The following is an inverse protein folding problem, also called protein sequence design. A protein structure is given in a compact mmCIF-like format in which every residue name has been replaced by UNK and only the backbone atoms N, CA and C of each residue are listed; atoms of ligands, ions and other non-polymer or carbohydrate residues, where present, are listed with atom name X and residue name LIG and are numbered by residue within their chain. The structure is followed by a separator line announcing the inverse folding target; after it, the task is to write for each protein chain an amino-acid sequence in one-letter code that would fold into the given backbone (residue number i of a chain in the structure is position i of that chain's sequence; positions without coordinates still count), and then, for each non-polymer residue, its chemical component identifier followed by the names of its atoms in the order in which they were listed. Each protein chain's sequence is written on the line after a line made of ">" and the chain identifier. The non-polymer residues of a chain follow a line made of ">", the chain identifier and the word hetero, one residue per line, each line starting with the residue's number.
data_IF_034813006098
#
_entry.id   IF_034813006098
#
_cell.length_a   1.000
_cell.length_b   1.000
_cell.length_c   1.000
_cell.angle_alpha   90.00
_cell.angle_beta   90.00
_cell.angle_gamma   90.00
#
_symmetry.space_group_name_H-M   'P 1'
#
loop_
_entity.id
_entity.type
_entity.pdbx_description
1 polymer ?
#
# COMPACT_ATOMS: atom_id res chain seq x y z
N UNK A 1 20.53 -11.21 12.27
CA UNK A 1 19.27 -11.75 12.93
C UNK A 1 18.04 -12.00 12.76
N UNK A 2 17.24 -13.22 13.01
CA UNK A 2 16.31 -13.65 12.31
C UNK A 2 14.82 -12.42 12.74
N UNK A 3 14.18 -12.38 11.41
CA UNK A 3 12.96 -11.17 11.71
C UNK A 3 11.71 -12.43 12.20
N UNK A 4 11.46 -11.67 12.81
CA UNK A 4 9.81 -12.89 13.11
C UNK A 4 8.79 -12.45 12.64
N UNK A 5 8.70 -14.14 12.01
CA UNK A 5 8.36 -14.64 10.44
C UNK A 5 6.51 -14.11 10.78
N UNK A 6 6.02 -12.83 11.14
CA UNK A 6 4.86 -12.35 11.64
C UNK A 6 4.88 -10.70 12.03
N UNK A 7 6.39 -10.27 11.60
CA UNK A 7 6.43 -8.50 11.32
C UNK A 7 5.32 -7.81 10.23
N UNK A 8 5.36 -6.57 10.12
CA UNK A 8 4.51 -6.18 9.23
C UNK A 8 5.50 -5.68 8.32
N UNK A 9 7.35 -5.48 8.28
CA UNK A 9 8.30 -5.84 7.31
C UNK A 9 8.02 -6.48 6.28
N UNK A 10 7.90 -7.69 6.99
CA UNK A 10 7.76 -9.81 6.85
C UNK A 10 6.85 -9.78 5.95
N UNK A 11 5.61 -9.13 6.16
CA UNK A 11 4.11 -9.43 5.31
C UNK A 11 4.45 -8.54 4.10
N UNK A 12 4.95 -7.14 4.37
CA UNK A 12 5.18 -6.43 3.38
C UNK A 12 5.80 -6.86 2.17
N UNK A 13 6.89 -7.76 2.63
CA UNK A 13 7.90 -8.56 1.49
C UNK A 13 7.22 -9.46 0.98
N UNK A 14 6.72 -10.41 2.04
CA UNK A 14 5.68 -11.30 1.01
C UNK A 14 4.76 -10.81 -0.27
N UNK A 15 4.11 -10.04 0.57
CA UNK A 15 3.12 -9.26 -0.44
C UNK A 15 3.65 -8.91 -2.20
N UNK A 16 4.85 -8.48 -1.88
CA UNK A 16 5.67 -7.51 -3.23
C UNK A 16 6.49 -9.04 -3.53
N UNK A 17 7.05 -9.48 -2.69
CA UNK A 17 7.14 -10.88 -3.86
C UNK A 17 6.32 -11.51 -4.49
N UNK A 18 5.09 -11.93 -3.75
CA UNK A 18 4.01 -11.93 -4.43
C UNK A 18 3.41 -11.85 -5.80
N UNK A 19 3.19 -10.16 -5.89
CA UNK A 19 2.70 -9.68 -6.70
C UNK A 19 4.21 -9.60 -7.71
N UNK A 20 5.12 -9.05 -7.17
CA UNK A 20 5.86 -9.55 -7.99
C UNK A 20 6.35 -10.74 -9.10
N UNK A 21 5.88 -11.50 -8.45
CA UNK A 21 5.89 -13.10 -9.39
C UNK A 21 4.24 -13.11 -10.09
N UNK A 22 3.55 -12.69 -10.11
CA UNK A 22 2.47 -12.46 -10.72
C UNK A 22 2.73 -11.24 -12.02
N UNK A 23 3.44 -10.26 -11.88
CA UNK A 23 3.42 -9.37 -12.93
C UNK A 23 4.84 -10.21 -13.83
N UNK A 24 5.14 -11.33 -13.56
CA UNK A 24 6.31 -12.16 -14.39
C UNK A 24 5.05 -12.55 -14.87
N UNK A 25 4.54 -13.44 -14.21
CA UNK A 25 3.26 -14.67 -15.28
C UNK A 25 2.46 -14.10 -15.89
N UNK A 26 1.54 -13.02 -15.56
CA UNK A 26 1.07 -12.17 -16.47
C UNK A 26 1.36 -11.54 -17.34
N UNK A 27 2.25 -11.85 -18.63
CA UNK A 27 2.42 -11.35 -19.77
C UNK A 27 1.65 -10.40 -20.51
N UNK A 28 0.41 -11.03 -20.52
CA UNK A 28 -0.75 -10.21 -21.33
C UNK A 28 -1.97 -10.06 -20.28
N UNK A 29 -1.57 -8.74 -19.62
CA UNK A 29 -3.28 -8.67 -18.79
C UNK A 29 -4.42 -8.09 -19.57
N UNK A 30 -4.26 -8.13 -21.02
CA UNK A 30 -5.87 -7.85 -21.43
C UNK A 30 -6.70 -8.93 -21.25
N UNK A 31 -5.66 -10.38 -21.13
CA UNK A 31 -6.37 -11.48 -21.43
C UNK A 31 -7.37 -11.97 -19.99
N UNK A 32 -6.79 -11.10 -18.73
CA UNK A 32 -8.14 -11.08 -17.71
C UNK A 32 -8.94 -10.07 -17.96
N UNK A 33 -9.09 -9.13 -18.46
CA UNK A 33 -10.78 -8.75 -18.60
C UNK A 33 -12.10 -9.73 -18.86
N UNK A 34 -13.13 -9.49 -18.11
CA UNK A 34 -14.30 -10.28 -17.93
C UNK A 34 -13.92 -11.15 -17.67
N UNK A 35 -12.58 -12.17 -16.85
CA UNK A 35 -12.79 -13.43 -16.31
C UNK A 35 -12.82 -12.90 -15.18
N UNK A 36 -13.78 -13.95 -14.23
CA UNK A 36 -14.70 -13.99 -12.95
C UNK A 36 -13.74 -14.39 -12.20
N UNK A 37 -13.86 -14.18 -10.83
CA UNK A 37 -12.96 -14.56 -9.75
C UNK A 37 -13.17 -16.09 -9.56
N UNK A 38 -12.34 -16.88 -9.65
CA UNK A 38 -12.85 -18.43 -8.80
C UNK A 38 -13.44 -18.35 -7.58
N UNK A 39 -12.92 -17.81 -6.87
CA UNK A 39 -13.71 -17.29 -5.06
C UNK A 39 -14.71 -16.18 -5.10
N UNK A 40 -15.74 -16.07 -4.65
CA UNK A 40 -16.10 -14.84 -4.44
C UNK A 40 -15.91 -14.82 -2.76
N UNK A 41 -13.97 -14.51 -2.84
CA UNK A 41 -14.05 -13.57 -1.60
C UNK A 41 -14.60 -12.49 -1.97
N UNK A 42 -15.28 -11.97 -0.54
CA UNK A 42 -16.09 -10.63 -0.71
C UNK A 42 -15.48 -9.19 -0.96
N UNK A 43 -14.87 -9.80 -2.26
CA UNK A 43 -14.28 -8.01 -2.79
C UNK A 43 -14.36 -7.90 -4.03
N UNK A 44 -15.24 -6.99 -4.18
CA UNK A 44 -16.08 -6.42 -5.33
C UNK A 44 -15.35 -6.04 -6.58
N UNK A 45 -14.20 -6.88 -6.91
CA UNK A 45 -13.80 -6.95 -8.16
C UNK A 45 -14.52 -7.44 -9.33
N UNK A 46 -14.99 -6.56 -10.27
CA UNK A 46 -15.96 -7.46 -11.37
C UNK A 46 -14.68 -8.62 -12.12
N UNK A 47 -13.60 -8.38 -12.27
CA UNK A 47 -13.10 -9.04 -13.13
C UNK A 47 -11.53 -9.87 -12.71
N UNK A 48 -10.71 -10.79 -12.76
CA UNK A 48 -9.35 -10.34 -12.84
C UNK A 48 -8.14 -9.48 -13.39
N UNK A 49 -8.67 -8.51 -14.32
CA UNK A 49 -8.11 -7.53 -14.85
C UNK A 49 -7.68 -6.49 -13.53
N UNK A 50 -9.33 -6.22 -13.55
CA UNK A 50 -8.98 -5.19 -11.88
C UNK A 50 -8.57 -5.71 -10.67
N UNK A 51 -8.92 -6.92 -10.53
CA UNK A 51 -8.09 -6.90 -8.98
C UNK A 51 -6.05 -7.11 -9.83
N UNK A 52 -5.89 -7.77 -10.62
CA UNK A 52 -4.24 -7.57 -10.99
C UNK A 52 -3.46 -5.79 -11.01
N UNK A 53 -4.96 -4.74 -11.28
CA UNK A 53 -4.35 -3.17 -11.60
C UNK A 53 -4.52 -2.86 -10.22
N UNK A 54 -5.40 -3.44 -9.20
CA UNK A 54 -5.16 -2.99 -7.73
C UNK A 54 -4.07 -3.55 -6.79
N UNK A 55 -3.78 -4.57 -7.05
CA UNK A 55 -2.61 -5.19 -6.58
C UNK A 55 -1.05 -4.94 -6.92
N UNK A 56 -1.35 -3.95 -7.88
CA UNK A 56 -0.35 -3.49 -8.67
C UNK A 56 0.28 -1.94 -8.01
N UNK A 57 -1.07 -1.40 -7.66
CA UNK A 57 -1.15 -0.03 -6.93
C UNK A 57 -0.84 -0.15 -5.78
N UNK A 58 -1.52 -1.29 -5.10
CA UNK A 58 -0.92 -1.16 -3.83
C UNK A 58 0.34 -1.99 -3.20
N UNK A 59 1.29 -2.45 -4.41
CA UNK A 59 2.56 -2.87 -4.38
C UNK A 59 3.16 -1.65 -4.21
N UNK A 60 3.19 -0.87 -5.69
CA UNK A 60 3.42 0.50 -5.54
C UNK A 60 3.58 1.37 -4.09
N UNK A 61 2.12 1.51 -3.70
CA UNK A 61 2.35 1.90 -2.38
C UNK A 61 3.19 1.63 -1.15
N UNK A 62 3.58 0.17 -1.12
CA UNK A 62 4.22 -0.37 -0.22
C UNK A 62 5.35 -0.52 -0.49
N UNK A 63 6.31 -0.81 -1.82
CA UNK A 63 7.81 -0.23 -2.21
C UNK A 63 7.98 1.04 -2.47
N UNK A 64 7.14 2.52 -2.39
CA UNK A 64 7.53 3.38 -2.54
C UNK A 64 7.32 3.74 -1.59
N UNK A 65 6.93 3.38 -0.15
CA UNK A 65 6.65 4.48 0.82
C UNK A 65 5.27 5.73 1.09
N UNK A 66 4.69 5.75 0.46
CA UNK A 66 3.74 6.61 -0.08
C UNK A 66 4.46 8.10 -1.05
N UNK A 67 4.30 7.69 -2.36
CA UNK A 67 4.59 8.73 -3.46
C UNK A 67 3.34 8.84 -3.84
N UNK A 68 2.65 9.67 -3.78
CA UNK A 68 1.23 10.37 -4.20
C UNK A 68 1.43 9.63 -5.53
N UNK A 69 0.63 8.99 -6.41
CA UNK A 69 0.34 8.98 -7.74
C UNK A 69 -0.54 9.13 -8.44
N UNK A 70 0.04 10.46 -8.47
CA UNK A 70 -0.09 11.65 -9.25
C UNK A 70 0.34 11.91 -10.60
N UNK A 71 -0.10 10.83 -11.52
CA UNK A 71 0.01 10.70 -13.02
C UNK A 71 -0.65 9.00 -13.64
N UNK A 72 -1.53 8.34 -13.26
CA UNK A 72 -2.30 7.62 -13.86
C UNK A 72 -3.61 8.17 -14.79
N UNK A 73 -3.42 8.51 -16.41
CA UNK A 73 -4.04 9.15 -17.39
C UNK A 73 -5.24 8.23 -17.53
N UNK A 74 -6.71 7.90 -16.40
CA UNK A 74 -7.65 7.27 -16.59
C UNK A 74 -8.30 8.51 -17.55
N UNK A 75 -8.11 8.51 -18.62
CA UNK A 75 -8.87 9.11 -20.16
C UNK A 75 -8.93 8.04 -21.27
N UNK A 76 -9.33 7.31 -21.77
CA UNK A 76 -9.72 6.80 -22.56
C UNK A 76 -11.46 6.32 -22.89
N UNK A 77 -12.76 7.05 -22.48
CA UNK A 77 -13.65 7.08 -23.58
C UNK A 77 -14.56 5.38 -23.95
N UNK A 78 -15.35 5.03 -22.98
CA UNK A 78 -16.05 4.11 -23.14
C UNK A 78 -17.48 4.38 -22.08
N UNK A 79 -18.39 5.19 -22.99
CA UNK A 79 -19.79 5.26 -22.18
C UNK A 79 -20.98 4.20 -21.75
N UNK A 80 -21.36 4.49 -20.73
CA UNK A 80 -22.16 3.48 -20.03
C UNK A 80 -21.49 2.52 -19.34
N UNK A 81 -22.06 2.32 -18.03
CA UNK A 81 -22.39 1.43 -17.18
C UNK A 81 -22.25 1.93 -15.65
N UNK A 82 -23.09 1.04 -14.76
CA UNK A 82 -23.27 1.67 -13.88
C UNK A 82 -22.51 1.47 -12.58
N UNK A 83 -22.23 2.63 -10.94
CA UNK A 83 -21.81 2.95 -10.03
C UNK A 83 -21.76 1.43 -9.33
N UNK A 84 -21.28 0.21 -9.62
CA UNK A 84 -21.02 -0.66 -8.53
C UNK A 84 -19.38 -1.00 -7.99
N UNK A 85 -19.89 -0.50 -6.76
CA UNK A 85 -19.04 -1.29 -5.64
C UNK A 85 -17.44 -0.94 -5.91
N UNK A 86 -17.08 0.56 -4.84
CA UNK A 86 -16.27 1.41 -4.14
C UNK A 86 -15.37 0.44 -3.21
N UNK A 87 -15.51 -0.76 -3.35
CA UNK A 87 -14.61 -1.51 -2.28
C UNK A 87 -12.89 -2.03 -2.70
N UNK A 88 -12.88 -1.90 -3.76
CA UNK A 88 -11.30 -2.05 -4.72
C UNK A 88 -10.90 -0.53 -3.93
N UNK A 89 -11.42 0.42 -3.96
CA UNK A 89 -10.71 1.67 -3.45
C UNK A 89 -10.23 1.68 -1.71
N UNK A 90 -11.10 1.14 -1.16
CA UNK A 90 -11.12 0.90 0.03
C UNK A 90 -10.29 0.25 0.74
N UNK A 91 -9.45 -1.17 0.20
CA UNK A 91 -8.18 -1.47 0.71
C UNK A 91 -7.13 -0.38 0.13
N UNK A 92 -6.55 0.03 -0.96
CA UNK A 92 -5.78 0.77 -0.70
C UNK A 92 -5.81 2.34 -0.67
N UNK A 93 -6.89 2.65 -0.09
CA UNK A 93 -6.69 3.62 0.47
C UNK A 93 -6.95 3.32 1.83
N UNK A 94 -7.31 2.54 2.97
CA UNK A 94 -6.91 2.33 3.91
C UNK A 94 -5.80 1.81 4.38
N UNK A 95 -4.84 0.99 3.37
CA UNK A 95 -3.20 0.93 3.59
C UNK A 95 -2.80 2.37 3.57
N UNK A 96 -3.12 3.16 2.78
CA UNK A 96 -2.68 4.71 2.27
C UNK A 96 -3.07 5.05 4.00
N UNK A 97 -4.00 5.38 4.38
CA UNK A 97 -4.02 6.00 5.77
C UNK A 97 -3.38 5.61 6.81
N UNK A 98 -3.18 4.03 7.24
CA UNK A 98 -3.11 3.10 7.98
C UNK A 98 -1.04 3.57 8.55
N UNK A 99 -0.65 3.16 6.87
CA UNK A 99 0.62 3.82 6.63
C UNK A 99 1.11 5.08 7.21
N UNK A 100 -0.07 6.44 6.83
CA UNK A 100 0.21 7.63 6.55
C UNK A 100 0.22 7.97 8.39
N UNK A 101 -0.90 7.07 8.76
CA UNK A 101 -1.25 7.69 10.17
C UNK A 101 0.20 6.78 11.56
N UNK A 102 0.70 5.74 10.90
CA UNK A 102 1.81 5.04 12.03
C UNK A 102 3.21 6.48 11.51
N UNK A 103 3.14 6.63 10.29
CA UNK A 103 3.87 7.77 9.96
C UNK A 103 4.80 9.05 10.80
N UNK A 104 3.23 9.09 11.29
CA UNK A 104 2.47 10.46 11.94
C UNK A 104 2.95 10.34 13.30
N UNK A 105 2.75 9.39 13.74
CA UNK A 105 3.22 8.66 15.29
C UNK A 105 3.97 8.62 15.31
N UNK A 106 5.26 8.34 14.72
CA UNK A 106 6.61 8.03 14.63
C UNK A 106 7.37 9.14 14.71
N UNK A 107 6.80 9.59 13.75
CA UNK A 107 7.42 11.71 13.62
C UNK A 107 7.11 12.11 15.15
N UNK A 108 5.88 12.32 15.89
CA UNK A 108 5.39 12.99 16.77
C UNK A 108 6.44 12.53 17.88
N UNK A 109 6.91 10.68 18.00
CA UNK A 109 7.13 10.29 19.19
C UNK A 109 8.84 10.45 18.88
N UNK A 110 8.60 10.58 17.71
CA UNK A 110 10.51 10.61 17.63
C UNK A 110 11.10 12.35 17.82
N UNK A 111 9.90 13.08 17.73
CA UNK A 111 10.03 14.46 18.66
C UNK A 111 10.44 14.77 19.77
N UNK A 112 9.61 13.61 20.31
CA UNK A 112 9.18 14.15 21.55
C UNK A 112 10.78 13.37 22.51
N UNK A 113 11.04 12.27 21.79
CA UNK A 113 11.94 11.48 22.35
C UNK A 113 13.74 12.51 22.23
N UNK A 114 13.60 13.15 21.64
CA UNK A 114 15.07 14.24 20.82
C UNK A 114 14.76 15.63 22.16
N UNK A 115 13.21 15.79 22.56
CA UNK A 115 13.18 17.15 23.07
C UNK A 115 13.07 16.49 24.62
N UNK A 116 13.00 14.96 25.08
CA UNK A 116 13.62 14.73 26.09
C UNK A 116 14.47 14.88 26.41
N UNK A 117 15.82 14.12 25.45
CA UNK A 117 17.22 14.10 25.29
C UNK A 117 17.98 15.35 25.25
N UNK A 118 17.26 16.40 24.70
CA UNK A 118 18.37 17.44 24.89
C UNK A 118 17.92 18.08 26.28
N UNK A 119 16.71 18.29 26.80
CA UNK A 119 16.25 18.74 28.47
C UNK A 119 17.14 17.87 29.09
N UNK A 120 17.67 16.68 28.81
CA UNK A 120 18.36 16.11 29.96
C UNK A 120 20.06 16.30 30.02
N UNK A 121 20.61 16.58 28.58
CA UNK A 121 21.68 17.29 28.15
C UNK A 121 21.86 18.87 28.82
N UNK A 122 21.13 19.23 28.81
CA UNK A 122 20.88 20.79 29.22
C UNK A 122 21.20 20.60 30.93
N UNK A 123 20.87 20.00 31.55
CA UNK A 123 20.03 19.65 33.23
C UNK A 123 21.66 18.97 33.74
N UNK A 124 22.33 18.59 32.57
CA UNK A 124 23.88 17.96 32.86
C UNK A 124 24.75 19.13 32.43
N UNK A 125 24.30 20.04 31.90
CA UNK A 125 25.63 21.44 31.24
C UNK A 125 26.50 20.82 29.66
N UNK A 126 25.71 19.19 29.44
CA UNK A 126 26.72 18.86 28.39
C UNK A 126 26.39 19.53 26.78
N UNK A 127 24.77 19.96 26.76
CA UNK A 127 24.08 20.75 26.19
C UNK A 127 25.64 21.30 25.12
N UNK A 128 25.92 21.14 23.91
CA UNK A 128 26.87 21.67 22.76
C UNK A 128 26.85 22.76 22.15
#
# INVERSE_FOLDING_TARGET
>A
MQHPKNCLTSAMAKFSEATCNMEQVVMFPCLLRDVPLEQPQGTGFSDLYQSYIMLKSIRMTVETGLIPLDGWPAKTNTTDLQPETDESLDLEVLLRSHTQGLLHVLSCLTKQARALTRRYEDMLGMAH
#
